data_IF_444399657015
#
_entry.id   IF_444399657015
#
_cell.length_a   1.000
_cell.length_b   1.000
_cell.length_c   1.000
_cell.angle_alpha   90.00
_cell.angle_beta   90.00
_cell.angle_gamma   90.00
#
_symmetry.space_group_name_H-M   'P 1'
#
loop_
_entity.id
_entity.type
_entity.pdbx_description
1 polymer ?
#
# COMPACT_ATOMS: atom_id res chain seq x y z
N UNK A 1 -2.03 -47.66 -15.39
CA UNK A 1 -3.44 -47.77 -15.11
C UNK A 1 -3.88 -46.47 -13.87
N UNK A 2 -2.73 -46.29 -13.17
CA UNK A 2 -2.87 -44.73 -12.00
C UNK A 2 -3.03 -43.79 -12.60
N UNK A 3 -2.13 -43.57 -13.62
CA UNK A 3 -2.12 -42.27 -14.34
C UNK A 3 -3.06 -41.75 -15.54
N UNK A 4 -3.91 -43.05 -16.19
CA UNK A 4 -5.34 -42.57 -16.47
C UNK A 4 -6.29 -42.25 -16.12
N UNK A 5 -6.82 -42.86 -14.81
CA UNK A 5 -7.61 -42.41 -13.91
C UNK A 5 -7.43 -40.68 -12.92
N UNK A 6 -6.05 -40.69 -13.32
CA UNK A 6 -5.59 -39.21 -12.84
C UNK A 6 -5.96 -37.95 -13.86
N UNK A 7 -5.66 -38.44 -15.20
CA UNK A 7 -6.04 -37.30 -16.20
C UNK A 7 -7.47 -37.48 -16.30
N UNK A 8 -8.40 -38.62 -16.35
CA UNK A 8 -9.65 -38.41 -16.54
C UNK A 8 -10.36 -37.89 -15.34
N UNK A 9 -9.69 -37.72 -14.08
CA UNK A 9 -10.01 -36.84 -12.67
C UNK A 9 -10.10 -35.13 -12.94
N UNK A 10 -8.79 -35.51 -13.50
CA UNK A 10 -8.56 -33.92 -13.79
C UNK A 10 -9.37 -33.05 -15.25
N UNK A 11 -9.69 -34.06 -15.89
CA UNK A 11 -10.58 -33.37 -16.91
C UNK A 11 -12.09 -33.59 -16.61
N UNK A 12 -12.98 -34.28 -15.54
CA UNK A 12 -14.04 -34.07 -15.14
C UNK A 12 -14.26 -32.84 -14.70
N UNK A 13 -12.76 -32.36 -13.18
CA UNK A 13 -12.62 -30.90 -12.54
C UNK A 13 -12.69 -29.73 -13.63
N UNK A 14 -11.83 -30.22 -14.45
CA UNK A 14 -11.92 -28.70 -15.45
C UNK A 14 -13.45 -28.09 -16.04
N UNK A 15 -13.91 -29.64 -16.51
CA UNK A 15 -15.57 -29.32 -17.13
C UNK A 15 -16.17 -28.78 -16.53
N UNK A 16 -15.86 -29.35 -15.22
CA UNK A 16 -17.36 -28.50 -13.97
C UNK A 16 -16.66 -26.99 -13.69
N UNK A 17 -15.31 -27.17 -13.38
CA UNK A 17 -15.12 -25.53 -13.54
C UNK A 17 -15.44 -24.45 -14.49
N UNK A 18 -15.32 -25.31 -15.79
CA UNK A 18 -15.80 -24.18 -17.35
C UNK A 18 -17.00 -24.12 -17.13
N UNK A 19 -18.14 -25.12 -16.70
CA UNK A 19 -19.63 -24.70 -16.40
C UNK A 19 -19.78 -23.82 -15.47
N UNK A 20 -19.13 -23.94 -14.49
CA UNK A 20 -20.02 -22.59 -13.63
C UNK A 20 -19.23 -21.37 -13.56
N UNK A 21 -17.78 -20.95 -14.49
CA UNK A 21 -17.71 -19.91 -15.02
C UNK A 21 -18.16 -19.45 -15.75
N UNK A 22 -18.73 -20.37 -16.82
CA UNK A 22 -19.42 -19.82 -17.94
C UNK A 22 -21.28 -19.30 -17.48
N UNK A 23 -21.70 -20.02 -16.41
CA UNK A 23 -22.99 -19.55 -15.80
C UNK A 23 -22.76 -18.26 -15.37
N UNK A 24 -21.55 -18.08 -14.21
CA UNK A 24 -21.58 -16.92 -13.69
C UNK A 24 -21.41 -16.17 -14.10
N UNK A 25 -20.31 -15.85 -15.52
CA UNK A 25 -20.30 -15.08 -16.38
C UNK A 25 -21.76 -14.55 -17.24
N UNK A 26 -22.43 -15.63 -17.92
CA UNK A 26 -23.62 -14.87 -18.31
C UNK A 26 -24.23 -14.10 -17.07
N UNK A 27 -25.27 -15.02 -16.06
CA UNK A 27 -25.85 -14.13 -15.22
C UNK A 27 -25.05 -13.21 -15.20
N UNK A 28 -24.11 -12.71 -14.68
CA UNK A 28 -23.35 -11.60 -14.45
C UNK A 28 -23.72 -10.38 -15.70
N UNK A 29 -23.52 -10.59 -16.64
CA UNK A 29 -23.78 -9.86 -18.35
C UNK A 29 -24.99 -9.57 -18.22
N UNK A 30 -26.21 -10.97 -18.22
CA UNK A 30 -27.80 -10.43 -18.31
C UNK A 30 -27.76 -9.62 -17.34
N UNK A 31 -27.41 -9.79 -16.06
CA UNK A 31 -28.39 -9.08 -14.49
C UNK A 31 -27.73 -7.65 -14.81
N UNK A 32 -26.11 -7.26 -15.17
CA UNK A 32 -25.80 -5.96 -15.36
C UNK A 32 -25.99 -5.13 -16.66
N UNK A 33 -26.46 -6.28 -17.45
CA UNK A 33 -27.27 -5.31 -18.62
C UNK A 33 -25.80 -5.29 -19.62
N UNK A 34 -24.90 -5.58 -20.18
CA UNK A 34 -23.71 -5.62 -20.46
C UNK A 34 -24.21 -6.13 -21.90
N UNK A 35 -23.84 -5.46 -22.77
CA UNK A 35 -23.89 -5.79 -24.35
C UNK A 35 -24.29 -6.83 -24.42
N UNK A 36 -24.68 -6.79 -26.27
CA UNK A 36 -25.54 -8.01 -26.88
C UNK A 36 -24.62 -9.30 -26.76
N UNK A 37 -25.26 -10.56 -25.86
CA UNK A 37 -24.80 -11.63 -25.87
C UNK A 37 -25.14 -12.41 -27.57
N UNK A 38 -23.86 -12.80 -27.68
CA UNK A 38 -23.92 -13.46 -28.71
C UNK A 38 -25.12 -15.16 -29.14
N UNK A 39 -25.78 -15.22 -30.17
CA UNK A 39 -26.64 -16.26 -30.31
C UNK A 39 -26.21 -17.28 -29.79
N UNK A 40 -24.54 -17.93 -29.97
CA UNK A 40 -24.64 -19.34 -29.86
C UNK A 40 -24.55 -19.51 -27.80
N UNK A 41 -23.81 -18.14 -27.69
CA UNK A 41 -23.50 -18.52 -26.78
C UNK A 41 -24.98 -18.63 -25.57
N UNK A 42 -26.29 -18.05 -26.15
CA UNK A 42 -27.62 -18.26 -25.51
C UNK A 42 -28.43 -19.60 -25.86
N UNK A 43 -27.48 -20.27 -26.83
CA UNK A 43 -28.11 -21.64 -27.48
C UNK A 43 -27.42 -22.88 -26.90
N UNK A 44 -26.28 -22.48 -25.96
CA UNK A 44 -24.95 -23.06 -25.37
C UNK A 44 -25.92 -23.17 -23.98
N UNK A 45 -26.16 -21.89 -23.28
CA UNK A 45 -26.85 -21.95 -21.81
C UNK A 45 -28.22 -22.67 -21.74
N UNK A 46 -28.63 -22.28 -23.01
CA UNK A 46 -30.10 -23.35 -23.37
C UNK A 46 -30.39 -24.92 -23.43
N UNK A 47 -29.12 -25.58 -23.53
CA UNK A 47 -28.72 -26.74 -24.11
C UNK A 47 -28.56 -27.00 -22.28
N UNK A 48 -27.89 -26.22 -21.78
CA UNK A 48 -27.49 -26.50 -20.39
C UNK A 48 -28.01 -26.64 -19.36
N UNK A 49 -29.09 -25.99 -19.91
CA UNK A 49 -30.37 -25.56 -19.26
C UNK A 49 -31.51 -26.51 -19.19
N UNK A 50 -31.49 -27.08 -20.45
CA UNK A 50 -32.81 -28.34 -20.71
C UNK A 50 -31.99 -29.72 -20.64
N UNK A 51 -30.42 -30.02 -20.07
CA UNK A 51 -30.17 -30.93 -19.75
C UNK A 51 -30.40 -31.86 -20.93
N UNK A 52 -29.96 -31.72 -22.20
CA UNK A 52 -29.93 -32.34 -23.00
C UNK A 52 -28.80 -32.35 -23.78
N UNK A 53 -28.86 -33.85 -23.28
CA UNK A 53 -27.06 -34.46 -23.53
C UNK A 53 -25.76 -33.49 -23.64
N UNK A 54 -24.31 -34.50 -23.98
CA UNK A 54 -23.56 -33.44 -23.71
C UNK A 54 -23.09 -32.56 -24.45
N UNK A 55 -23.01 -31.07 -23.95
CA UNK A 55 -22.87 -29.81 -24.18
C UNK A 55 -21.60 -30.02 -24.97
N UNK A 56 -21.40 -29.72 -26.24
CA UNK A 56 -20.23 -29.39 -26.96
C UNK A 56 -18.96 -28.27 -26.38
N UNK A 57 -18.28 -28.94 -25.68
CA UNK A 57 -17.07 -28.71 -24.93
C UNK A 57 -16.34 -27.32 -25.69
N UNK A 58 -16.27 -27.37 -27.42
CA UNK A 58 -15.05 -26.43 -28.02
C UNK A 58 -16.82 -25.36 -28.20
N UNK A 59 -18.19 -25.31 -28.52
CA UNK A 59 -18.81 -24.48 -28.19
C UNK A 59 -18.63 -23.59 -26.49
N UNK A 60 -18.48 -23.71 -25.56
CA UNK A 60 -18.64 -24.08 -24.74
C UNK A 60 -17.15 -22.70 -24.15
N UNK A 61 -16.03 -23.43 -24.64
CA UNK A 61 -14.95 -22.80 -24.43
C UNK A 61 -14.92 -21.42 -25.48
N UNK A 62 -15.06 -21.10 -26.83
CA UNK A 62 -15.48 -19.98 -27.76
C UNK A 62 -16.72 -19.34 -26.61
N UNK A 63 -17.97 -19.92 -26.19
CA UNK A 63 -18.38 -19.15 -25.14
C UNK A 63 -18.09 -17.97 -24.73
N UNK A 64 -17.25 -18.92 -23.20
CA UNK A 64 -16.64 -18.34 -22.87
C UNK A 64 -15.72 -17.75 -22.56
N UNK A 65 -14.91 -17.80 -24.08
CA UNK A 65 -13.93 -16.33 -24.29
C UNK A 65 -14.28 -15.16 -24.86
N UNK A 66 -15.26 -15.63 -25.44
CA UNK A 66 -16.11 -14.42 -25.89
C UNK A 66 -17.41 -13.74 -24.04
N UNK A 67 -17.31 -13.60 -23.46
CA UNK A 67 -17.94 -13.76 -22.16
C UNK A 67 -17.30 -13.24 -21.23
N UNK A 68 -15.83 -13.54 -21.78
CA UNK A 68 -15.00 -13.07 -20.91
C UNK A 68 -14.14 -11.83 -20.91
N UNK A 69 -14.27 -11.58 -22.52
CA UNK A 69 -14.12 -10.19 -22.87
C UNK A 69 -15.52 -9.13 -22.71
N UNK A 70 -16.53 -9.80 -22.77
CA UNK A 70 -18.20 -8.66 -22.06
C UNK A 70 -17.86 -8.57 -21.11
N UNK A 71 -17.56 -9.50 -19.82
CA UNK A 71 -17.81 -9.17 -18.26
C UNK A 71 -16.19 -8.71 -17.91
N UNK A 72 -15.51 -7.87 -18.83
CA UNK A 72 -13.89 -6.96 -18.21
C UNK A 72 -15.00 -5.90 -17.78
N UNK A 73 -13.98 -5.46 -16.49
CA UNK A 73 -12.63 -5.70 -15.48
C UNK A 73 -13.12 -7.27 -15.00
N UNK A 74 -14.48 -7.47 -15.00
CA UNK A 74 -14.53 -8.60 -14.10
C UNK A 74 -14.29 -9.68 -14.51
N UNK A 75 -13.06 -10.90 -13.83
CA UNK A 75 -12.61 -12.07 -14.28
C UNK A 75 -13.72 -13.26 -13.93
N UNK A 76 -13.95 -14.47 -14.84
CA UNK A 76 -14.35 -15.67 -14.51
C UNK A 76 -14.75 -16.30 -12.92
N UNK A 77 -13.40 -16.52 -12.55
CA UNK A 77 -13.23 -16.92 -11.29
C UNK A 77 -13.50 -15.86 -9.87
N UNK A 78 -13.47 -14.49 -10.57
CA UNK A 78 -13.74 -13.79 -9.36
C UNK A 78 -15.75 -13.67 -9.14
N UNK A 79 -16.06 -13.67 -10.62
CA UNK A 79 -17.60 -13.72 -10.51
C UNK A 79 -18.09 -15.52 -9.98
N UNK A 80 -17.82 -16.19 -10.24
CA UNK A 80 -17.59 -17.34 -9.39
C UNK A 80 -18.09 -17.30 -8.16
N UNK A 81 -16.77 -16.89 -7.70
CA UNK A 81 -16.78 -16.64 -6.07
C UNK A 81 -18.02 -15.42 -5.65
N UNK A 82 -18.08 -14.64 -6.54
CA UNK A 82 -18.94 -13.58 -5.39
C UNK A 82 -20.80 -13.74 -5.84
N UNK A 83 -20.75 -14.76 -7.01
CA UNK A 83 -22.34 -14.95 -7.37
C UNK A 83 -22.52 -16.74 -7.29
N UNK A 84 -22.65 -17.00 -5.97
CA UNK A 84 -22.99 -18.39 -5.52
C UNK A 84 -24.36 -18.22 -6.45
N UNK A 85 -23.86 -19.93 -6.96
CA UNK A 85 -25.23 -20.70 -7.46
C UNK A 85 -26.53 -21.32 -6.17
N UNK A 86 -27.27 -20.23 -6.25
CA UNK A 86 -28.68 -20.80 -5.99
C UNK A 86 -29.00 -21.16 -4.73
N UNK A 87 -27.91 -21.34 -3.81
CA UNK A 87 -27.42 -21.45 -2.34
C UNK A 87 -27.44 -20.48 -1.78
N UNK A 88 -27.36 -19.23 -1.79
CA UNK A 88 -28.27 -18.11 -0.91
C UNK A 88 -27.10 -17.55 0.27
N UNK A 89 -26.04 -17.98 0.04
CA UNK A 89 -24.93 -18.00 1.32
C UNK A 89 -23.70 -17.28 0.66
N UNK A 90 -23.91 -15.48 0.58
CA UNK A 90 -22.69 -14.83 0.38
C UNK A 90 -21.77 -14.85 1.37
N UNK A 91 -20.86 -16.20 1.09
CA UNK A 91 -19.38 -16.22 1.73
C UNK A 91 -18.56 -15.11 1.61
N UNK A 92 -18.44 -13.96 1.84
CA UNK A 92 -17.09 -13.08 1.71
C UNK A 92 -15.79 -14.01 1.86
N UNK A 93 -15.08 -13.67 1.10
CA UNK A 93 -13.75 -14.47 1.26
C UNK A 93 -12.87 -14.51 2.36
N UNK A 94 -12.23 -15.71 3.24
CA UNK A 94 -11.83 -16.12 4.55
C UNK A 94 -10.36 -14.82 4.67
N UNK A 95 -10.28 -14.53 3.80
CA UNK A 95 -8.98 -13.31 4.07
C UNK A 95 -9.52 -12.01 4.54
N UNK A 96 -11.51 -11.48 4.16
CA UNK A 96 -12.15 -10.42 4.71
C UNK A 96 -12.03 -10.22 6.25
N UNK A 97 -12.30 -11.67 6.75
CA UNK A 97 -12.87 -11.76 8.07
C UNK A 97 -11.20 -11.73 8.76
N UNK A 98 -9.81 -12.16 8.17
CA UNK A 98 -8.86 -12.42 8.89
C UNK A 98 -8.43 -10.57 9.01
N UNK A 99 -8.66 -9.58 7.91
CA UNK A 99 -8.29 -8.47 7.85
C UNK A 99 -9.17 -7.56 9.02
N UNK A 100 -10.22 -7.72 8.79
CA UNK A 100 -11.08 -7.14 9.97
C UNK A 100 -11.34 -7.60 11.54
N UNK A 101 -10.89 -9.10 11.67
CA UNK A 101 -10.31 -9.18 12.96
C UNK A 101 -8.93 -8.32 13.20
N UNK A 102 -8.22 -8.56 12.44
CA UNK A 102 -6.71 -7.76 12.49
C UNK A 102 -7.05 -6.16 12.57
N UNK A 103 -8.24 -5.61 12.14
CA UNK A 103 -8.60 -4.01 12.61
C UNK A 103 -9.26 -4.22 13.79
N UNK A 104 -10.28 -4.64 13.78
CA UNK A 104 -10.56 -4.54 15.40
C UNK A 104 -9.92 -5.28 16.43
N UNK A 105 -9.06 -5.64 16.76
CA UNK A 105 -7.99 -6.58 17.71
C UNK A 105 -7.10 -4.84 18.02
N UNK A 106 -6.27 -4.56 16.52
CA UNK A 106 -5.81 -3.56 17.01
C UNK A 106 -6.15 -1.99 17.28
N UNK A 107 -7.48 -1.72 16.62
CA UNK A 107 -8.34 -0.62 17.31
C UNK A 107 -8.79 -0.57 18.74
N UNK A 108 -9.00 -2.08 18.73
CA UNK A 108 -9.13 -2.40 20.85
C UNK A 108 -7.70 -2.29 21.34
N UNK A 109 -6.68 -2.77 20.87
CA UNK A 109 -5.53 -2.55 21.75
C UNK A 109 -5.00 -1.11 21.57
N UNK A 110 -5.02 -0.04 20.61
CA UNK A 110 -5.22 1.30 20.56
C UNK A 110 -5.84 1.70 21.23
N UNK A 111 -7.11 1.83 21.43
CA UNK A 111 -7.69 2.13 22.06
C UNK A 111 -7.73 2.32 24.20
N UNK A 112 -7.58 0.57 24.20
CA UNK A 112 -6.89 0.56 26.07
C UNK A 112 -5.94 1.19 25.65
N UNK A 113 -5.00 0.91 25.43
CA UNK A 113 -3.91 1.96 25.44
C UNK A 113 -3.79 3.10 25.83
N UNK A 114 -4.66 3.72 24.56
CA UNK A 114 -4.64 5.24 24.94
C UNK A 114 -5.35 5.68 26.04
N UNK A 115 -6.21 5.44 26.96
CA UNK A 115 -6.75 5.27 28.35
C UNK A 115 -5.07 5.62 29.02
N UNK A 116 -4.34 4.79 29.45
CA UNK A 116 -3.21 4.93 30.03
C UNK A 116 -2.49 6.22 30.22
N UNK A 117 -2.38 6.70 31.08
CA UNK A 117 -1.96 8.06 31.30
C UNK A 117 -0.15 8.57 30.68
N UNK A 118 0.46 7.25 30.66
CA UNK A 118 1.80 6.84 30.12
C UNK A 118 1.98 7.64 28.52
N UNK A 119 0.54 7.77 27.61
CA UNK A 119 0.58 8.32 26.59
C UNK A 119 0.41 9.50 26.38
N UNK A 120 0.06 10.47 27.50
CA UNK A 120 -0.45 11.63 27.27
C UNK A 120 0.55 12.78 27.96
N UNK A 121 1.29 12.15 28.44
CA UNK A 121 2.60 13.21 29.62
C UNK A 121 3.85 13.79 28.88
N UNK A 122 4.00 12.74 28.00
CA UNK A 122 5.81 12.30 27.59
C UNK A 122 5.84 12.21 26.06
N UNK A 123 6.61 12.89 25.50
CA UNK A 123 7.49 13.03 24.40
C UNK A 123 8.13 11.55 24.44
N UNK A 124 7.43 10.56 23.60
CA UNK A 124 8.26 9.21 23.91
C UNK A 124 9.60 9.20 23.12
N UNK A 125 10.80 9.00 24.22
CA UNK A 125 11.80 8.69 23.85
C UNK A 125 12.72 7.11 24.11
N UNK A 126 12.80 6.56 23.13
CA UNK A 126 13.33 5.44 22.99
C UNK A 126 14.76 4.93 24.09
N UNK A 127 15.37 6.08 24.12
CA UNK A 127 16.47 6.39 24.78
C UNK A 127 16.43 6.62 25.96
N UNK A 128 15.37 7.33 26.50
CA UNK A 128 15.23 8.13 28.04
C UNK A 128 14.10 6.87 28.83
N UNK A 129 13.89 6.20 27.99
CA UNK A 129 12.48 6.01 28.78
C UNK A 129 12.59 4.21 29.23
N UNK A 130 12.83 3.94 29.86
CA UNK A 130 12.66 2.13 30.63
C UNK A 130 11.94 1.88 31.42
N UNK A 131 11.24 0.45 31.03
CA UNK A 131 10.35 -0.87 31.66
C UNK A 131 8.86 -0.16 31.15
N UNK A 132 7.65 -0.10 31.99
CA UNK A 132 6.88 -0.60 31.80
C UNK A 132 6.13 0.35 30.57
N UNK A 133 6.56 2.10 30.69
CA UNK A 133 5.96 3.24 29.50
C UNK A 133 6.05 3.04 28.43
N UNK A 134 7.50 2.71 28.52
CA UNK A 134 8.01 2.30 26.87
C UNK A 134 7.17 1.21 25.77
N UNK A 135 7.32 -0.04 26.73
CA UNK A 135 6.37 -0.81 26.53
C UNK A 135 5.11 -0.79 26.03
N UNK A 136 4.27 0.32 26.59
CA UNK A 136 2.89 0.48 26.59
C UNK A 136 3.14 1.75 25.39
N UNK A 137 3.69 2.26 25.21
CA UNK A 137 4.23 3.54 23.89
C UNK A 137 4.22 3.07 23.04
N UNK A 138 5.66 1.74 22.81
CA UNK A 138 5.52 0.86 21.84
C UNK A 138 4.33 -0.12 21.04
N UNK A 139 3.48 -0.56 22.03
CA UNK A 139 2.10 -1.26 21.95
C UNK A 139 1.50 -0.21 21.29
N UNK A 140 0.98 0.76 21.71
CA UNK A 140 0.07 2.10 21.21
C UNK A 140 0.62 2.47 19.92
N UNK A 141 1.99 2.52 19.16
CA UNK A 141 2.59 3.11 18.17
C UNK A 141 2.23 1.57 17.34
N UNK A 142 2.32 0.58 17.85
CA UNK A 142 2.15 -0.98 17.05
C UNK A 142 0.77 -0.53 16.79
N UNK A 143 0.20 -0.17 18.02
CA UNK A 143 -1.50 -0.95 17.36
C UNK A 143 -2.22 0.22 16.21
N UNK A 144 -1.83 1.60 16.32
CA UNK A 144 -1.76 2.42 15.32
C UNK A 144 -1.29 2.12 13.82
N UNK A 145 -0.44 1.74 14.15
CA UNK A 145 0.35 1.52 12.46
C UNK A 145 -0.39 0.00 11.93
N UNK A 146 -1.47 -0.95 12.71
CA UNK A 146 -1.76 -2.09 12.91
C UNK A 146 -2.85 -1.47 11.98
N UNK A 147 -3.66 -0.80 12.88
CA UNK A 147 -5.24 -0.18 12.27
C UNK A 147 -4.58 0.70 10.65
N UNK A 148 -3.93 1.35 10.97
CA UNK A 148 -3.62 1.74 8.90
C UNK A 148 -3.16 0.64 8.17
N UNK A 149 -2.85 -0.09 8.04
CA UNK A 149 -2.25 -0.92 7.70
C UNK A 149 -3.74 -2.17 7.28
N UNK A 150 -4.49 -2.67 8.31
CA UNK A 150 -5.49 -3.38 8.18
C UNK A 150 -6.47 -2.32 7.07
N UNK A 151 -6.58 -1.10 7.44
CA UNK A 151 -7.77 -0.22 6.65
C UNK A 151 -7.10 -0.12 5.18
N UNK A 152 -5.57 -0.33 4.81
CA UNK A 152 -5.40 -0.22 3.43
C UNK A 152 -5.62 -1.83 2.89
N UNK A 153 -5.32 -3.20 3.44
CA UNK A 153 -5.83 -4.21 3.20
C UNK A 153 -7.31 -4.29 2.82
N UNK A 154 -8.37 -3.73 3.67
CA UNK A 154 -9.66 -3.87 3.66
C UNK A 154 -9.71 -3.50 2.09
N UNK A 155 -9.47 -2.19 2.42
CA UNK A 155 -10.06 -1.06 0.89
C UNK A 155 -9.27 -1.37 -0.30
N UNK A 156 -8.41 -1.99 -0.03
CA UNK A 156 -7.66 -2.92 -1.60
C UNK A 156 -8.76 -4.21 -2.19
N UNK A 157 -8.84 -5.06 -0.63
CA UNK A 157 -9.79 -5.83 -0.53
C UNK A 157 -11.41 -5.56 -1.63
N UNK A 158 -11.85 -4.80 -0.65
CA UNK A 158 -12.48 -3.94 -1.47
C UNK A 158 -13.25 -3.53 -2.76
N UNK A 159 -11.97 -2.94 -3.26
CA UNK A 159 -11.89 -2.60 -4.57
C UNK A 159 -12.11 -3.88 -5.46
N UNK A 160 -11.50 -5.01 -5.36
CA UNK A 160 -10.88 -5.98 -5.68
C UNK A 160 -12.38 -6.90 -5.69
N UNK A 161 -12.96 -6.62 -4.74
CA UNK A 161 -14.24 -7.49 -4.69
C UNK A 161 -15.34 -6.92 -5.42
N UNK A 162 -15.68 -5.26 -5.39
CA UNK A 162 -16.43 -4.38 -5.71
C UNK A 162 -16.30 -4.90 -7.91
N UNK A 163 -15.24 -4.89 -8.10
CA UNK A 163 -14.84 -5.38 -9.46
C UNK A 163 -15.17 -6.65 -10.17
N UNK A 164 -15.07 -7.90 -9.22
CA UNK A 164 -14.87 -8.98 -9.02
C UNK A 164 -13.50 -9.67 -9.85
N UNK A 165 -12.94 -8.55 -8.97
CA UNK A 165 -11.33 -9.14 -9.51
C UNK A 165 -10.88 -9.88 -8.67
N UNK A 166 -11.17 -10.50 -7.25
CA UNK A 166 -10.30 -11.49 -6.50
C UNK A 166 -10.24 -12.67 -7.06
N UNK A 167 -8.88 -12.96 -6.50
CA UNK A 167 -8.04 -14.34 -6.40
C UNK A 167 -7.99 -14.52 -5.54
N UNK A 168 -8.48 -15.80 -4.88
CA UNK A 168 -7.94 -16.27 -3.92
C UNK A 168 -6.02 -16.30 -3.54
N UNK A 169 -5.86 -16.88 -4.93
CA UNK A 169 -4.35 -17.15 -4.74
C UNK A 169 -3.46 -16.28 -4.11
N UNK A 170 -4.02 -15.47 -4.13
CA UNK A 170 -3.09 -13.75 -3.77
C UNK A 170 -3.80 -13.57 -2.05
N UNK A 171 -3.89 -14.13 -1.26
CA UNK A 171 -4.44 -14.13 -0.36
C UNK A 171 -2.76 -13.83 0.69
N UNK A 172 -1.72 -14.52 0.15
CA UNK A 172 -0.80 -14.26 1.39
C UNK A 172 -0.48 -13.19 1.06
N UNK A 173 -0.60 -12.13 -0.24
CA UNK A 173 -0.05 -10.59 -0.64
C UNK A 173 -0.74 -9.73 0.28
N UNK A 174 -2.23 -10.06 0.47
CA UNK A 174 -2.65 -9.05 1.97
C UNK A 174 -1.96 -9.31 2.94
N UNK A 175 -1.48 -10.45 3.33
CA UNK A 175 -0.67 -10.82 4.87
C UNK A 175 0.21 -9.57 4.73
N UNK A 176 1.47 -10.00 3.88
CA UNK A 176 2.29 -9.11 3.36
C UNK A 176 2.22 -7.91 3.55
N UNK A 177 0.79 -7.29 2.56
CA UNK A 177 1.17 -6.04 2.82
C UNK A 177 0.56 -5.07 3.98
N UNK A 178 -0.16 -6.33 5.16
CA UNK A 178 -0.72 -5.68 6.54
C UNK A 178 0.96 -5.73 7.23
N UNK A 179 1.32 -6.70 6.81
CA UNK A 179 2.97 -6.45 7.47
C UNK A 179 3.25 -5.69 6.87
N UNK A 180 4.20 -5.28 5.71
CA UNK A 180 4.66 -4.23 5.46
C UNK A 180 4.30 -3.01 5.82
N UNK A 181 3.19 -2.54 5.99
CA UNK A 181 2.13 -1.43 6.19
C UNK A 181 2.78 -0.70 7.27
N UNK A 182 2.71 -2.36 8.60
CA UNK A 182 2.82 -2.27 9.75
C UNK A 182 4.25 -1.50 10.19
N UNK A 183 4.99 -2.31 10.00
CA UNK A 183 6.51 -1.95 9.58
C UNK A 183 6.47 -0.52 9.53
N UNK A 184 6.06 -0.04 8.17
CA UNK A 184 5.99 1.40 7.80
C UNK A 184 5.76 2.35 8.44
N UNK A 185 4.79 2.20 9.21
CA UNK A 185 3.97 3.15 10.29
C UNK A 185 5.07 3.06 11.15
N UNK A 186 5.27 2.06 12.06
CA UNK A 186 6.65 2.35 13.00
C UNK A 186 7.55 3.03 12.40
N UNK A 187 7.97 2.77 11.71
CA UNK A 187 9.67 3.39 11.14
C UNK A 187 9.22 4.70 10.79
N UNK A 188 7.81 4.95 10.10
CA UNK A 188 7.74 6.68 10.25
C UNK A 188 7.06 7.42 11.55
N UNK A 189 6.92 6.35 12.66
CA UNK A 189 6.47 6.96 13.93
C UNK A 189 7.80 7.43 14.75
N UNK A 190 8.40 6.70 14.36
CA UNK A 190 9.72 6.42 15.05
C UNK A 190 11.14 7.72 14.51
N UNK A 191 10.93 8.14 13.46
CA UNK A 191 11.68 9.11 12.54
C UNK A 191 11.09 10.57 13.51
N UNK A 192 12.42 10.74 13.77
CA UNK A 192 11.94 11.97 14.52
C UNK A 192 12.22 12.95 13.70
N UNK A 193 11.29 14.08 13.27
CA UNK A 193 11.56 14.68 11.63
C UNK A 193 12.07 16.42 12.73
N UNK A 194 12.52 16.14 13.75
CA UNK A 194 13.60 17.32 14.24
C UNK A 194 13.04 18.30 15.45
N UNK A 195 11.98 17.64 15.87
CA UNK A 195 11.17 18.31 16.75
C UNK A 195 10.46 17.25 17.76
N UNK A 196 10.46 16.59 18.81
CA UNK A 196 9.86 15.91 20.01
C UNK A 196 8.79 16.20 19.87
N UNK A 197 7.65 15.26 19.02
CA UNK A 197 6.62 16.04 18.56
C UNK A 197 5.54 14.92 19.77
N UNK A 198 4.07 15.29 19.91
CA UNK A 198 3.11 14.89 20.97
C UNK A 198 3.23 13.45 20.44
N UNK A 199 2.72 12.31 21.29
CA UNK A 199 2.15 11.16 21.29
C UNK A 199 1.36 11.02 19.94
N UNK A 200 -0.14 11.96 19.72
CA UNK A 200 -1.25 12.37 19.46
C UNK A 200 -0.32 12.19 18.00
N UNK A 201 0.72 12.91 17.48
CA UNK A 201 1.02 13.48 16.21
C UNK A 201 1.91 11.95 15.63
N UNK A 202 2.99 11.14 16.47
CA UNK A 202 3.14 10.10 16.06
C UNK A 202 2.67 9.19 16.07
N UNK A 203 1.54 9.04 16.50
CA UNK A 203 0.24 7.50 16.30
C UNK A 203 -0.60 7.74 14.83
N UNK A 204 -0.44 9.24 15.02
CA UNK A 204 -1.43 10.03 13.02
C UNK A 204 0.23 9.61 12.20
N UNK A 205 0.98 9.83 12.59
CA UNK A 205 2.42 9.07 11.13
C UNK A 205 2.09 7.47 11.36
N UNK A 206 2.27 6.87 12.60
CA UNK A 206 2.12 5.53 12.19
C UNK A 206 1.07 5.11 12.10
N UNK A 207 -0.18 5.47 11.86
CA UNK A 207 -1.27 5.26 10.91
C UNK A 207 -1.46 5.78 9.93
N UNK A 208 -0.92 6.93 9.41
CA UNK A 208 -0.74 7.14 7.77
C UNK A 208 0.75 6.22 6.91
N UNK A 209 1.70 5.95 7.97
CA UNK A 209 2.94 4.90 7.42
C UNK A 209 1.89 3.58 7.13
N UNK A 210 0.97 3.29 8.39
CA UNK A 210 0.58 1.87 8.01
C UNK A 210 -0.41 1.45 7.14
N UNK A 211 -1.23 2.54 6.46
CA UNK A 211 -1.66 3.19 5.01
C UNK A 211 -1.31 2.93 3.89
N UNK A 212 0.11 4.15 4.43
CA UNK A 212 0.57 4.34 2.79
C UNK A 212 1.96 3.72 2.98
N UNK A 213 2.41 2.70 2.33
CA UNK A 213 3.82 2.30 2.09
C UNK A 213 4.39 3.18 1.48
N UNK A 214 4.06 3.72 0.25
CA UNK A 214 4.87 4.50 -1.03
C UNK A 214 4.87 6.19 0.17
N UNK A 215 4.58 6.37 0.90
CA UNK A 215 4.47 7.42 1.70
C UNK A 215 6.22 6.97 2.70
N UNK A 216 6.79 5.94 3.15
CA UNK A 216 7.88 5.46 4.03
C UNK A 216 8.89 5.33 2.56
N UNK A 217 8.50 4.89 1.60
CA UNK A 217 9.41 4.96 0.78
C UNK A 217 10.46 6.09 0.10
N UNK A 218 9.64 6.89 -0.17
CA UNK A 218 9.57 8.56 -0.32
C UNK A 218 10.32 9.25 0.73
N UNK A 219 9.93 8.92 1.94
CA UNK A 219 10.51 9.55 3.17
C UNK A 219 12.04 8.93 3.32
N UNK A 220 12.61 7.64 3.35
CA UNK A 220 13.77 6.89 3.28
C UNK A 220 14.32 7.41 2.05
N UNK A 221 13.75 7.61 1.12
CA UNK A 221 14.28 7.90 -0.38
C UNK A 221 15.05 9.13 0.21
N UNK A 222 14.08 10.50 0.63
CA UNK A 222 14.50 12.02 1.02
C UNK A 222 15.14 11.49 2.00
N UNK A 223 15.53 10.76 2.84
CA UNK A 223 16.86 10.85 4.30
C UNK A 223 17.85 10.52 3.59
N UNK A 224 17.51 9.16 2.67
CA UNK A 224 18.91 8.92 2.11
C UNK A 224 19.53 10.01 0.86
N UNK A 225 18.76 10.88 0.65
CA UNK A 225 19.51 11.68 -0.57
C UNK A 225 19.89 12.53 0.08
N UNK A 226 19.16 13.74 1.27
CA UNK A 226 19.81 14.36 2.31
C UNK A 226 21.17 13.77 2.66
N UNK A 227 21.14 12.57 3.31
CA UNK A 227 23.13 12.00 3.68
C UNK A 227 23.44 12.09 2.18
N UNK A 228 23.32 11.58 1.16
CA UNK A 228 24.37 11.76 0.19
C UNK A 228 24.47 13.80 -0.29
N UNK A 229 23.37 14.19 -0.11
CA UNK A 229 24.13 15.47 -0.02
C UNK A 229 24.84 16.09 0.95
N UNK A 230 24.76 15.39 2.11
CA UNK A 230 25.78 16.05 3.51
C UNK A 230 27.59 15.40 2.53
N UNK A 231 27.29 13.97 2.63
CA UNK A 231 28.47 13.01 2.64
C UNK A 231 29.59 13.55 1.13
N UNK A 232 28.80 14.24 -0.14
CA UNK A 232 29.07 14.86 -1.12
C UNK A 232 29.48 16.43 -0.93
N UNK A 233 28.79 16.93 -0.07
CA UNK A 233 29.36 18.41 0.51
C UNK A 233 30.65 17.93 1.87
N UNK A 234 30.67 16.97 2.64
CA UNK A 234 31.82 16.42 3.44
C UNK A 234 32.91 16.21 2.67
N UNK A 235 33.46 15.88 1.23
CA UNK A 235 33.99 14.97 0.52
C UNK A 235 34.55 16.32 0.32
N UNK A 236 33.52 17.33 -0.61
CA UNK A 236 33.86 18.67 -1.25
C UNK A 236 34.82 19.49 -0.33
N UNK A 237 34.41 19.94 1.11
CA UNK A 237 35.15 20.36 1.87
C UNK A 237 36.45 19.60 1.94
N UNK A 238 36.50 18.51 2.14
CA UNK A 238 37.74 17.66 2.51
C UNK A 238 39.13 17.70 0.77
N UNK A 239 38.32 17.90 -0.38
CA UNK A 239 38.93 17.92 -1.14
C UNK A 239 39.64 19.58 -1.58
N UNK A 240 39.40 20.45 -0.98
CA UNK A 240 39.61 21.72 -0.86
C UNK A 240 41.35 21.82 0.29
N UNK A 241 42.14 20.91 0.34
CA UNK A 241 43.48 21.03 0.56
C UNK A 241 44.00 22.24 -0.02
N UNK A 242 45.01 23.09 1.31
CA UNK A 242 45.45 24.50 0.99
C UNK A 242 45.66 24.63 -0.57
N UNK A 243 45.49 26.07 -1.03
CA UNK A 243 46.05 26.50 -2.15
C UNK A 243 47.56 26.18 -2.23
N UNK A 244 47.97 24.80 -2.78
CA UNK A 244 49.27 25.23 -3.37
C UNK A 244 49.18 25.65 -5.03
N UNK A 245 50.31 26.42 -4.40
CA UNK A 245 50.65 27.36 -5.76
C UNK A 245 50.28 28.96 -6.31
N UNK A 246 50.20 29.73 -5.06
CA UNK A 246 50.57 31.08 -4.84
C UNK A 246 51.93 31.61 -5.00
N UNK A 247 52.66 32.19 -6.11
CA UNK A 247 54.10 32.20 -5.89
C UNK A 247 53.87 33.38 -5.19
N UNK A 248 55.11 33.93 -4.04
CA UNK A 248 55.18 35.09 -3.43
C UNK A 248 55.15 36.47 -4.22
N UNK A 249 54.18 37.37 -4.27
CA UNK A 249 54.21 38.95 -4.83
C UNK A 249 55.22 39.45 -4.01
N UNK A 250 55.45 40.80 -5.25
CA UNK A 250 56.79 41.61 -4.08
C UNK A 250 55.92 42.40 -3.40
N UNK A 251 56.86 42.94 -2.17
CA UNK A 251 56.08 44.18 -1.65
C UNK A 251 55.82 45.48 -2.22
N UNK A 252 54.66 45.77 -1.96
CA UNK A 252 54.05 47.07 -2.16
C UNK A 252 54.13 47.89 -1.28
N UNK A 253 55.56 48.95 -1.10
CA UNK A 253 55.64 50.01 0.12
C UNK A 253 54.44 51.20 -0.44
N UNK A 254 54.26 51.75 0.87
CA UNK A 254 54.11 53.35 1.20
C UNK A 254 52.43 53.76 0.45
N UNK A 255 51.41 53.61 1.01
CA UNK A 255 50.48 54.61 1.40
C UNK A 255 50.78 55.61 2.10
N UNK A 256 50.45 57.14 1.12
CA UNK A 256 50.44 58.52 1.77
C UNK A 256 49.39 58.94 2.68
N UNK A 257 49.22 59.65 3.25
CA UNK A 257 47.90 60.01 4.60
C UNK A 257 47.26 61.19 4.02
N UNK A 258 45.60 60.76 3.87
CA UNK A 258 44.64 61.20 4.12
C UNK A 258 44.55 62.47 4.89
N UNK A 259 44.81 64.19 3.68
CA UNK A 259 44.72 65.52 3.91
C UNK A 259 42.91 65.91 3.60
N UNK A 260 42.99 66.52 4.86
CA UNK A 260 41.95 67.74 4.72
C UNK A 260 40.83 67.73 4.82
N UNK A 261 39.46 68.46 6.40
CA UNK A 261 38.79 68.65 6.36
C UNK A 261 37.65 69.43 5.34
N UNK A 262 36.20 69.48 5.71
CA UNK A 262 35.43 70.35 5.36
C UNK A 262 35.50 71.78 5.38
N UNK A 263 35.08 72.80 4.65
CA UNK A 263 35.11 74.47 5.20
C UNK A 263 34.25 74.32 5.22
N UNK A 264 33.29 75.48 6.00
CA UNK A 264 32.27 75.81 6.42
C UNK A 264 31.69 77.01 5.77
N UNK A 265 30.33 77.67 5.09
CA UNK A 265 30.04 78.53 4.53
C UNK A 265 29.85 80.08 5.25
N UNK A 266 30.29 81.08 4.39
CA UNK A 266 30.32 82.40 4.90
C UNK A 266 29.11 83.30 4.03
N UNK A 267 28.45 84.16 4.94
CA UNK A 267 27.59 84.70 5.50
C UNK A 267 27.42 86.42 4.19
N UNK A 268 26.25 86.62 4.06
CA UNK A 268 25.66 87.24 2.89
C UNK A 268 26.11 88.99 3.71
N UNK A 269 26.28 90.06 2.72
CA UNK A 269 24.84 90.62 2.21
C UNK A 269 24.73 90.46 0.90
#
# INVERSE_FOLDING_TARGET
>A
MSTQKTIAEEYELAERELITEFVAMFRYATSSGLGPIPDHVVQTMDELGRAEGPVSIVAMVEGHRELAVLVHPATPRGLDILIPGRSGRRTMPPVTYGLMIAAFLSLSTMLGTALRPEINTEPISIFDMEGSPLAINLTFLLASAAVGASFHGLYTLSSYLSKATYDPLYNPSYWIRLFLGTLSGILLAIIDIGQALPSQQRSLLALAGGFSTMLLYNVLQRLVSTFDGLLQRVISVVQLGPPSGAAPAPPQDLAPPSGVAPSPPLPSP
#
